data_IF_338583607954
#
_entry.id   IF_338583607954
#
_cell.length_a   1.000
_cell.length_b   1.000
_cell.length_c   1.000
_cell.angle_alpha   90.00
_cell.angle_beta   90.00
_cell.angle_gamma   90.00
#
_symmetry.space_group_name_H-M   'P 1'
#
loop_
_entity.id
_entity.type
_entity.pdbx_description
1 polymer ?
#
# COMPACT_ATOMS: atom_id res chain seq x y z
N UNK A 1 -3.76 29.83 9.33
CA UNK A 1 -4.94 29.45 9.95
C UNK A 1 -5.87 29.69 8.66
N UNK A 2 -6.26 28.87 7.72
CA UNK A 2 -6.99 28.50 6.39
C UNK A 2 -7.46 27.14 6.64
N UNK A 3 -8.96 27.26 6.83
CA UNK A 3 -10.21 26.64 7.41
C UNK A 3 -10.32 26.03 5.64
N UNK A 4 -10.01 25.30 4.80
CA UNK A 4 -10.55 24.86 3.73
C UNK A 4 -11.91 24.02 3.79
N UNK A 5 -12.80 24.45 3.62
CA UNK A 5 -13.82 23.50 3.45
C UNK A 5 -14.02 22.81 2.05
N UNK A 6 -14.50 21.34 2.18
CA UNK A 6 -14.40 20.52 1.13
C UNK A 6 -15.69 19.83 1.15
N UNK A 7 -16.69 20.03 0.30
CA UNK A 7 -17.85 19.87 0.54
C UNK A 7 -17.75 18.06 -0.37
N UNK A 8 -19.10 17.16 0.17
CA UNK A 8 -18.92 15.78 -0.24
C UNK A 8 -19.86 15.60 -1.74
N UNK A 9 -19.60 15.54 -2.53
CA UNK A 9 -20.27 14.63 -3.74
C UNK A 9 -20.38 13.33 -3.11
N UNK A 10 -21.07 12.31 -3.35
CA UNK A 10 -21.08 10.98 -3.70
C UNK A 10 -20.57 10.85 -5.21
N UNK A 11 -19.55 10.56 -5.46
CA UNK A 11 -19.37 10.54 -7.00
C UNK A 11 -20.14 8.87 -7.07
N UNK A 12 -20.60 8.66 -7.57
CA UNK A 12 -21.39 7.34 -8.49
C UNK A 12 -20.37 7.66 -9.54
N UNK A 13 -19.49 6.56 -9.55
CA UNK A 13 -18.54 6.45 -10.91
C UNK A 13 -19.19 5.52 -11.53
N UNK A 14 -19.88 5.95 -12.43
CA UNK A 14 -20.32 5.76 -13.67
C UNK A 14 -18.91 5.57 -14.72
N UNK A 15 -18.69 4.38 -14.78
CA UNK A 15 -17.25 4.20 -15.13
C UNK A 15 -17.90 4.71 -16.83
N UNK A 16 -17.49 5.75 -17.25
CA UNK A 16 -16.81 6.13 -18.24
C UNK A 16 -16.28 5.52 -18.65
N UNK A 17 -15.55 4.21 -19.31
CA UNK A 17 -14.94 3.43 -20.23
C UNK A 17 -14.35 4.47 -21.23
N UNK A 18 -13.95 5.42 -21.24
CA UNK A 18 -13.09 6.09 -22.27
C UNK A 18 -12.01 4.78 -22.51
N UNK A 19 -12.30 3.63 -23.37
CA UNK A 19 -11.88 2.84 -23.89
C UNK A 19 -11.11 3.63 -24.30
N UNK A 20 -9.88 3.74 -24.06
CA UNK A 20 -8.13 3.68 -24.29
C UNK A 20 -7.80 2.31 -25.01
N UNK A 21 -7.40 2.62 -26.23
CA UNK A 21 -7.35 1.12 -26.82
C UNK A 21 -6.18 0.26 -25.78
N UNK A 22 -6.14 -0.77 -25.84
CA UNK A 22 -5.71 -1.49 -24.62
C UNK A 22 -3.97 -1.92 -25.80
N UNK A 23 -2.87 -1.48 -24.73
CA UNK A 23 -1.80 -1.86 -25.00
C UNK A 23 -1.64 -3.25 -25.78
N UNK A 24 -1.66 -3.30 -26.65
CA UNK A 24 -0.98 -5.15 -27.15
C UNK A 24 0.07 -5.79 -27.37
N UNK A 25 0.58 -4.98 -27.31
CA UNK A 25 2.15 -4.80 -28.34
C UNK A 25 3.07 -4.42 -27.18
N UNK A 26 4.31 -5.27 -27.22
CA UNK A 26 5.64 -4.88 -26.41
C UNK A 26 6.34 -3.83 -26.82
N UNK A 27 5.86 -3.32 -28.17
CA UNK A 27 6.83 -1.99 -28.79
C UNK A 27 5.98 -0.87 -28.33
N UNK A 28 4.39 -0.44 -27.93
CA UNK A 28 3.85 0.32 -27.36
C UNK A 28 4.44 0.50 -26.00
N UNK A 29 4.29 -0.54 -25.06
CA UNK A 29 4.82 -0.58 -23.26
C UNK A 29 6.07 0.53 -23.12
N UNK A 30 7.03 -0.04 -24.43
CA UNK A 30 8.08 0.51 -24.24
C UNK A 30 8.21 1.70 -24.99
N UNK A 31 7.31 2.25 -25.27
CA UNK A 31 7.39 3.49 -26.12
C UNK A 31 6.86 4.77 -24.24
N UNK A 32 5.82 3.93 -23.47
CA UNK A 32 5.27 5.07 -22.64
C UNK A 32 6.37 4.93 -21.72
N UNK A 33 7.01 3.87 -21.41
CA UNK A 33 8.27 3.54 -20.52
C UNK A 33 9.56 4.19 -21.28
N UNK A 34 9.73 4.89 -22.03
CA UNK A 34 11.09 5.31 -22.51
C UNK A 34 11.80 5.96 -20.70
N UNK A 35 11.07 7.05 -20.40
CA UNK A 35 11.85 7.60 -19.61
C UNK A 35 12.25 6.95 -19.03
N UNK A 36 11.47 6.26 -18.17
CA UNK A 36 11.58 5.55 -16.51
C UNK A 36 12.65 4.37 -17.07
N UNK A 37 12.39 3.63 -18.11
CA UNK A 37 13.69 2.77 -18.37
C UNK A 37 15.30 3.71 -18.62
N UNK A 38 15.40 4.48 -19.00
CA UNK A 38 16.43 5.58 -19.10
C UNK A 38 16.29 6.22 -17.47
N UNK A 39 16.01 6.54 -16.53
CA UNK A 39 15.84 6.76 -15.50
C UNK A 39 16.25 5.87 -14.57
N UNK A 40 15.99 4.29 -14.63
CA UNK A 40 16.46 3.16 -13.84
C UNK A 40 17.98 2.91 -14.35
N UNK A 41 17.90 2.96 -15.60
CA UNK A 41 19.27 2.66 -16.17
C UNK A 41 20.32 3.62 -15.77
N UNK A 42 19.79 5.12 -15.76
CA UNK A 42 21.01 5.95 -14.88
C UNK A 42 20.92 5.56 -13.21
N UNK A 43 20.27 5.25 -13.10
CA UNK A 43 20.08 4.78 -11.13
C UNK A 43 20.85 3.25 -11.23
N UNK A 44 21.41 2.71 -12.10
CA UNK A 44 22.06 1.69 -12.04
C UNK A 44 21.75 0.15 -12.24
N UNK A 45 20.60 0.44 -12.78
CA UNK A 45 19.93 -1.32 -13.12
C UNK A 45 20.49 -1.60 -14.69
N UNK A 46 20.24 -2.79 -15.00
CA UNK A 46 20.57 -3.58 -16.33
C UNK A 46 19.32 -2.48 -17.33
N UNK A 47 19.72 -2.35 -18.35
CA UNK A 47 19.06 -2.10 -19.59
C UNK A 47 18.76 -2.96 -19.65
N UNK A 48 18.63 -4.28 -20.42
CA UNK A 48 18.08 -5.19 -20.90
C UNK A 48 17.50 -5.92 -19.60
N UNK A 49 17.48 -5.99 -18.77
CA UNK A 49 16.62 -6.25 -17.38
C UNK A 49 15.38 -5.51 -17.26
N UNK A 50 15.64 -3.91 -17.67
CA UNK A 50 14.49 -3.11 -17.44
C UNK A 50 13.54 -3.10 -18.50
N UNK A 51 14.18 -3.12 -19.57
CA UNK A 51 13.36 -3.18 -20.93
C UNK A 51 12.76 -4.55 -21.35
N UNK A 52 13.14 -6.04 -20.76
CA UNK A 52 12.52 -7.12 -20.63
C UNK A 52 11.29 -7.32 -19.30
N UNK A 53 11.31 -6.25 -18.50
CA UNK A 53 9.94 -6.47 -17.81
C UNK A 53 9.50 -4.98 -18.11
N UNK A 54 9.55 -3.50 -18.47
CA UNK A 54 8.80 -2.54 -18.98
C UNK A 54 8.11 -3.02 -20.17
N UNK A 55 9.02 -3.90 -20.79
CA UNK A 55 8.12 -4.19 -22.07
C UNK A 55 7.39 -5.37 -22.62
N UNK A 56 7.23 -5.98 -21.52
CA UNK A 56 6.36 -7.22 -21.21
C UNK A 56 4.83 -6.88 -21.43
N UNK A 57 4.43 -7.37 -22.36
CA UNK A 57 2.64 -7.07 -22.37
C UNK A 57 1.89 -7.08 -21.48
N UNK A 58 2.55 -8.10 -20.35
CA UNK A 58 1.69 -7.93 -18.61
C UNK A 58 2.03 -6.48 -17.96
N UNK A 59 3.02 -6.10 -18.11
CA UNK A 59 3.57 -4.58 -17.63
C UNK A 59 2.82 -3.57 -18.41
N UNK A 60 1.21 -3.67 -18.88
CA UNK A 60 0.89 -2.77 -19.02
C UNK A 60 0.39 -1.47 -18.66
N UNK A 61 0.50 -0.39 -19.19
CA UNK A 61 0.86 0.30 -18.64
C UNK A 61 -0.68 1.58 -18.46
N UNK A 62 -0.72 2.22 -16.87
CA UNK A 62 -2.35 2.44 -16.71
C UNK A 62 -2.23 3.66 -16.40
N UNK A 63 -2.49 4.76 -17.58
CA UNK A 63 -2.97 5.94 -17.26
C UNK A 63 -3.56 6.80 -16.08
N UNK A 64 -2.66 6.91 -15.55
CA UNK A 64 -2.79 6.99 -13.91
C UNK A 64 -4.06 7.55 -13.09
N UNK A 65 -4.59 6.76 -12.35
CA UNK A 65 -5.29 7.26 -11.32
C UNK A 65 -5.27 8.08 -10.03
N UNK A 66 -5.05 9.30 -10.42
CA UNK A 66 -4.65 10.40 -9.08
C UNK A 66 -5.72 10.20 -8.89
N UNK A 67 -7.04 10.23 -9.58
CA UNK A 67 -8.32 10.36 -8.65
C UNK A 67 -8.36 9.70 -7.31
N UNK A 68 -8.14 8.02 -7.24
CA UNK A 68 -7.58 7.12 -6.69
C UNK A 68 -7.00 7.90 -5.37
N UNK A 69 -6.42 8.71 -5.90
CA UNK A 69 -5.56 9.62 -4.49
C UNK A 69 -6.25 10.85 -4.06
N UNK A 70 -6.72 11.61 -4.90
CA UNK A 70 -7.38 13.17 -4.94
C UNK A 70 -8.64 12.95 -4.47
N UNK A 71 -9.59 11.74 -4.92
CA UNK A 71 -11.16 11.70 -4.03
C UNK A 71 -10.96 10.89 -2.72
N UNK A 72 -10.03 10.65 -1.92
CA UNK A 72 -10.02 9.85 -0.78
C UNK A 72 -9.62 11.10 0.56
N UNK A 73 -10.88 11.80 0.66
CA UNK A 73 -11.35 11.89 2.18
C UNK A 73 -11.55 10.71 2.66
N UNK A 74 -10.49 10.70 3.44
CA UNK A 74 -10.93 8.79 4.13
C UNK A 74 -12.10 9.23 4.93
N UNK A 75 -13.37 7.90 3.97
CA UNK A 75 -14.29 8.07 5.06
C UNK A 75 -14.47 7.02 5.86
N UNK A 76 -14.45 7.37 7.43
CA UNK A 76 -14.63 6.70 8.94
C UNK A 76 -15.07 5.13 8.16
N UNK A 77 -16.50 5.42 7.78
CA UNK A 77 -17.24 4.15 7.74
C UNK A 77 -16.91 3.22 6.42
N UNK A 78 -15.48 3.23 5.94
CA UNK A 78 -14.83 1.89 5.59
C UNK A 78 -14.11 1.18 6.88
N UNK A 79 -13.74 1.70 7.39
CA UNK A 79 -13.82 0.94 9.10
C UNK A 79 -14.82 0.02 9.60
N UNK A 80 -15.67 0.27 9.46
CA UNK A 80 -16.78 0.45 10.42
C UNK A 80 -17.09 -1.52 10.47
N UNK A 81 -17.09 -2.06 9.04
CA UNK A 81 -17.20 -3.03 8.91
C UNK A 81 -15.77 -4.20 9.89
N UNK A 82 -14.90 -3.58 9.96
CA UNK A 82 -13.71 -4.54 10.80
C UNK A 82 -14.30 -4.32 12.14
N UNK A 83 -15.42 -3.63 12.61
CA UNK A 83 -15.85 -3.84 14.53
C UNK A 83 -17.09 -4.29 14.02
N UNK A 84 -17.55 -5.12 13.81
CA UNK A 84 -18.87 -5.87 13.08
C UNK A 84 -18.38 -7.24 14.23
N UNK A 85 -19.31 -7.30 14.63
CA UNK A 85 -19.08 -8.88 15.56
C UNK A 85 -18.25 -10.44 15.01
N UNK A 86 -18.55 -10.24 13.31
CA UNK A 86 -18.10 -11.02 12.72
C UNK A 86 -16.43 -11.03 12.33
N UNK A 87 -16.57 -9.85 12.00
CA UNK A 87 -14.84 -9.31 12.25
C UNK A 87 -14.19 -9.45 13.38
N UNK A 88 -14.53 -9.39 14.13
CA UNK A 88 -13.90 -9.80 15.75
C UNK A 88 -13.90 -11.08 16.06
N UNK A 89 -14.92 -11.79 15.88
CA UNK A 89 -14.82 -13.21 15.94
C UNK A 89 -13.74 -13.76 15.12
N UNK A 90 -13.85 -13.56 13.82
CA UNK A 90 -12.30 -13.67 13.39
C UNK A 90 -11.35 -13.32 13.86
N UNK A 91 -11.21 -12.87 13.95
CA UNK A 91 -9.50 -11.76 14.64
C UNK A 91 -9.16 -12.49 16.05
N UNK A 92 -10.57 -13.10 16.70
CA UNK A 92 -10.25 -13.78 18.27
C UNK A 92 -10.04 -15.42 17.59
N UNK A 93 -10.57 -15.98 16.12
CA UNK A 93 -9.98 -16.99 15.75
C UNK A 93 -8.88 -17.05 15.72
N UNK A 94 -8.46 -16.27 14.81
CA UNK A 94 -6.75 -16.36 14.21
C UNK A 94 -6.21 -16.27 15.37
N UNK A 95 -6.00 -15.02 16.56
CA UNK A 95 -5.30 -14.96 17.95
C UNK A 95 -5.06 -16.27 18.39
N UNK A 96 -6.10 -17.05 18.83
CA UNK A 96 -5.72 -18.19 18.99
C UNK A 96 -5.24 -19.50 18.24
N UNK A 97 -5.80 -19.46 17.08
CA UNK A 97 -4.72 -20.29 16.03
C UNK A 97 -3.56 -19.92 15.92
N UNK A 98 -2.98 -19.22 16.17
CA UNK A 98 -1.73 -18.57 16.07
C UNK A 98 -1.17 -18.06 17.50
N UNK A 99 -1.85 -18.32 18.50
CA UNK A 99 -1.38 -18.07 20.31
C UNK A 99 0.13 -17.79 20.41
N UNK A 100 0.82 -19.20 19.74
CA UNK A 100 2.03 -19.85 20.01
C UNK A 100 2.98 -18.32 19.41
N UNK A 101 2.71 -18.30 18.31
CA UNK A 101 3.68 -17.39 17.23
C UNK A 101 3.40 -15.95 17.97
N UNK A 102 2.11 -15.42 17.85
CA UNK A 102 1.93 -14.33 18.50
C UNK A 102 2.84 -14.03 20.08
N UNK A 103 2.52 -14.84 21.24
CA UNK A 103 3.43 -14.80 22.16
C UNK A 103 4.92 -14.97 21.97
N UNK A 104 5.34 -15.39 21.11
CA UNK A 104 6.67 -15.38 20.56
C UNK A 104 7.54 -14.07 19.98
N UNK A 105 6.38 -13.68 19.57
CA UNK A 105 6.66 -11.96 18.91
C UNK A 105 6.49 -11.38 19.46
N UNK A 106 5.38 -11.11 20.61
CA UNK A 106 4.97 -10.08 21.81
C UNK A 106 6.80 -10.15 22.65
N UNK A 107 6.79 -11.38 23.17
CA UNK A 107 8.24 -11.17 23.98
C UNK A 107 9.31 -10.69 23.32
N UNK A 108 9.67 -11.11 21.57
CA UNK A 108 10.79 -10.86 20.81
C UNK A 108 10.50 -9.22 20.99
N UNK A 109 9.51 -8.16 20.18
CA UNK A 109 9.45 -6.84 19.88
C UNK A 109 8.87 -5.96 21.33
N UNK A 110 8.06 -7.00 22.07
CA UNK A 110 7.34 -6.23 23.17
C UNK A 110 6.54 -5.14 22.08
N UNK A 111 5.77 -5.60 21.85
CA UNK A 111 4.49 -5.51 20.85
C UNK A 111 3.33 -6.26 21.26
N UNK A 112 2.02 -5.74 21.48
CA UNK A 112 0.93 -6.21 21.97
C UNK A 112 0.28 -7.04 20.78
N UNK A 113 0.06 -8.31 21.04
CA UNK A 113 -0.16 -9.65 20.03
C UNK A 113 -1.65 -8.80 19.17
N UNK A 114 -2.74 -7.97 20.57
CA UNK A 114 -4.00 -7.80 19.77
C UNK A 114 -3.99 -6.41 18.85
N UNK A 115 -2.80 -5.88 18.91
CA UNK A 115 -2.71 -4.85 17.92
C UNK A 115 -1.95 -5.27 16.80
N UNK A 116 -1.15 -6.80 16.66
CA UNK A 116 -0.79 -7.05 15.02
C UNK A 116 -2.10 -8.14 14.46
N UNK A 117 -2.74 -8.45 15.77
CA UNK A 117 -3.47 -9.21 14.96
C UNK A 117 -5.08 -7.88 14.13
N UNK A 118 -5.12 -7.23 15.10
CA UNK A 118 -5.61 -6.04 13.84
C UNK A 118 -5.11 -5.66 12.94
N UNK A 119 -4.21 -4.98 13.07
CA UNK A 119 -3.23 -4.66 11.75
C UNK A 119 -3.71 -6.12 10.60
N UNK A 120 -3.02 -6.80 10.87
CA UNK A 120 -4.14 -8.29 9.78
C UNK A 120 -4.94 -8.28 9.32
N UNK A 121 -5.67 -7.69 10.22
CA UNK A 121 -7.30 -8.20 9.61
C UNK A 121 -7.73 -6.69 9.09
N UNK A 122 -7.73 -5.57 9.32
CA UNK A 122 -7.25 -4.15 8.54
C UNK A 122 -6.65 -4.69 7.02
N UNK A 123 -5.34 -5.06 7.63
CA UNK A 123 -4.82 -4.39 5.44
C UNK A 123 -5.13 -5.85 4.90
N UNK A 124 -5.59 -7.02 5.38
CA UNK A 124 -5.72 -8.20 4.35
C UNK A 124 -6.31 -9.05 4.60
N UNK A 125 -7.30 -9.20 5.77
CA UNK A 125 -8.28 -9.95 6.27
C UNK A 125 -7.29 -11.66 6.68
N UNK A 126 -5.91 -11.18 7.29
CA UNK A 126 -5.44 -12.48 7.44
C UNK A 126 -5.21 -13.33 5.98
N UNK A 127 -4.95 -12.45 4.95
CA UNK A 127 -4.32 -13.04 4.03
C UNK A 127 -5.58 -13.01 2.74
N UNK A 128 -6.79 -12.43 3.31
CA UNK A 128 -7.95 -13.44 2.32
C UNK A 128 -8.28 -12.23 1.29
N UNK A 129 -7.29 -10.79 1.40
CA UNK A 129 -7.47 -9.93 0.36
C UNK A 129 -6.33 -9.59 0.70
N UNK A 130 -4.68 -9.57 -0.17
CA UNK A 130 -3.76 -8.87 -0.38
C UNK A 130 -3.35 -8.27 -1.95
N UNK A 131 -4.49 -8.12 -2.68
CA UNK A 131 -4.60 -7.11 -3.93
C UNK A 131 -4.36 -8.06 -4.78
N UNK A 132 -4.97 -7.44 -5.65
CA UNK A 132 -4.98 -8.36 -7.22
C UNK A 132 -4.25 -6.97 -8.33
N UNK A 133 -3.51 -6.22 -8.12
CA UNK A 133 -2.63 -5.86 -9.24
C UNK A 133 -1.46 -6.56 -9.23
N UNK A 134 -0.91 -6.43 -10.38
CA UNK A 134 0.79 -6.56 -10.98
C UNK A 134 0.90 -5.14 -10.44
N UNK A 135 2.18 -5.59 -9.53
CA UNK A 135 3.23 -4.42 -8.60
C UNK A 135 4.00 -3.74 -9.56
N UNK A 136 4.37 -4.33 -10.78
CA UNK A 136 5.42 -3.55 -11.60
C UNK A 136 4.82 -2.25 -12.22
N UNK A 137 3.52 -2.88 -12.90
CA UNK A 137 2.37 -2.04 -14.13
C UNK A 137 2.36 -0.86 -13.21
N UNK A 138 1.44 -0.70 -11.89
CA UNK A 138 1.36 0.09 -10.65
C UNK A 138 2.08 0.87 -10.35
N UNK A 139 3.58 0.43 -10.26
CA UNK A 139 4.33 1.30 -9.61
C UNK A 139 5.01 2.29 -10.72
N UNK A 140 5.15 0.92 -11.85
CA UNK A 140 5.95 1.68 -12.97
C UNK A 140 4.65 2.93 -13.74
N UNK A 141 3.40 3.19 -13.90
CA UNK A 141 2.60 3.94 -14.08
C UNK A 141 1.74 4.97 -13.11
N UNK A 142 2.68 4.95 -12.11
CA UNK A 142 2.50 5.60 -10.90
C UNK A 142 3.82 6.92 -10.80
N UNK A 143 4.56 5.85 -11.17
CA UNK A 143 6.44 6.60 -11.02
C UNK A 143 6.07 8.06 -12.37
N UNK A 144 5.18 7.79 -13.44
CA UNK A 144 4.77 8.71 -14.26
C UNK A 144 3.92 9.57 -14.36
N UNK A 145 3.11 9.77 -12.73
CA UNK A 145 2.21 10.62 -12.55
C UNK A 145 2.58 11.83 -12.95
N UNK A 146 3.72 12.41 -12.69
CA UNK A 146 4.07 13.96 -13.11
C UNK A 146 4.68 14.15 -14.78
N UNK A 147 4.35 13.34 -15.97
CA UNK A 147 4.44 13.71 -17.14
C UNK A 147 3.58 14.63 -17.54
N UNK A 148 4.26 15.46 -18.45
CA UNK A 148 3.19 16.55 -18.88
C UNK A 148 1.58 15.79 -19.42
N UNK A 149 1.66 14.71 -20.31
CA UNK A 149 0.63 14.05 -20.50
C UNK A 149 0.00 13.78 -19.80
N UNK A 150 0.18 13.31 -18.88
CA UNK A 150 -0.33 12.53 -17.30
C UNK A 150 -1.09 13.79 -16.46
N UNK A 151 -0.82 14.61 -16.23
CA UNK A 151 -0.74 16.10 -15.53
C UNK A 151 -1.89 17.12 -16.34
N UNK A 152 -1.99 16.78 -17.75
CA UNK A 152 -2.85 17.83 -18.48
C UNK A 152 -4.35 17.16 -18.36
N UNK A 153 -4.20 15.69 -19.13
CA UNK A 153 -5.11 14.75 -18.85
C UNK A 153 -6.00 14.95 -17.51
N UNK A 154 -4.96 14.78 -16.25
CA UNK A 154 -5.98 14.46 -14.80
C UNK A 154 -6.06 15.98 -14.75
N UNK A 155 -5.61 17.07 -14.66
CA UNK A 155 -6.41 18.10 -14.56
C UNK A 155 -7.76 18.49 -15.02
N UNK A 156 -7.62 17.98 -16.79
CA UNK A 156 -8.72 18.52 -17.29
C UNK A 156 -10.12 17.47 -16.75
N UNK A 157 -10.05 15.96 -16.10
CA UNK A 157 -10.90 15.79 -15.64
C UNK A 157 -11.01 15.72 -14.03
N UNK A 158 -10.15 16.25 -13.24
CA UNK A 158 -10.48 16.85 -11.87
C UNK A 158 -10.75 17.84 -11.48
N UNK A 159 -10.50 19.13 -12.72
CA UNK A 159 -11.26 20.49 -12.82
C UNK A 159 -13.08 20.15 -13.09
N UNK A 160 -13.44 19.63 -13.67
CA UNK A 160 -15.21 19.22 -14.18
C UNK A 160 -15.68 19.10 -12.34
N UNK A 161 -14.97 18.18 -11.50
CA UNK A 161 -15.21 17.83 -10.27
C UNK A 161 -14.58 18.34 -8.97
N UNK A 162 -13.71 19.67 -9.07
CA UNK A 162 -13.22 20.16 -8.08
C UNK A 162 -13.15 21.55 -8.83
N UNK A 163 -13.84 22.42 -9.88
CA UNK A 163 -13.81 24.32 -10.24
C UNK A 163 -12.17 24.88 -9.17
N UNK A 164 -11.97 24.21 -8.21
CA UNK A 164 -11.05 25.41 -7.50
C UNK A 164 -9.62 24.78 -7.44
N UNK A 165 -9.68 23.79 -8.10
CA UNK A 165 -8.11 22.92 -8.11
C UNK A 165 -7.17 23.74 -9.01
N UNK A 166 -6.03 23.86 -8.30
CA UNK A 166 -5.10 24.63 -8.98
C UNK A 166 -4.14 23.73 -9.59
N UNK A 167 -3.86 24.17 -10.90
CA UNK A 167 -2.54 23.07 -11.54
C UNK A 167 -1.55 22.99 -11.13
N UNK A 168 -0.97 23.90 -10.77
CA UNK A 168 0.18 23.74 -9.75
C UNK A 168 0.25 23.07 -8.20
N UNK A 169 -0.97 23.21 -7.91
CA UNK A 169 -1.33 22.27 -6.67
C UNK A 169 -1.07 20.54 -7.19
N UNK A 170 -1.95 20.24 -8.39
CA UNK A 170 -1.71 18.88 -8.83
C UNK A 170 -0.51 18.65 -9.63
N UNK A 171 0.02 19.75 -10.09
CA UNK A 171 1.25 19.10 -10.38
C UNK A 171 2.14 18.56 -9.18
N UNK A 172 2.78 19.59 -8.15
CA UNK A 172 3.41 19.43 -6.87
C UNK A 172 2.95 18.33 -6.42
N UNK A 173 1.53 18.19 -6.15
CA UNK A 173 1.20 17.17 -5.82
C UNK A 173 1.17 15.21 -6.64
N UNK A 174 1.49 15.33 -7.40
CA UNK A 174 2.06 14.31 -8.95
C UNK A 174 3.56 13.93 -8.73
N UNK A 175 3.80 15.45 -8.78
CA UNK A 175 5.75 14.99 -8.45
C UNK A 175 5.54 14.31 -7.18
N UNK A 176 5.15 14.21 -6.15
CA UNK A 176 5.95 14.04 -4.94
C UNK A 176 5.26 12.59 -5.13
N UNK A 177 4.17 11.98 -5.29
CA UNK A 177 3.46 10.56 -5.58
C UNK A 177 4.09 10.22 -6.44
N UNK A 178 4.69 10.60 -7.60
CA UNK A 178 5.96 9.63 -8.81
C UNK A 178 7.27 9.45 -8.28
N UNK A 179 7.39 10.42 -7.61
CA UNK A 179 8.79 10.05 -6.95
C UNK A 179 9.01 8.92 -5.95
N UNK A 180 7.76 8.81 -5.13
CA UNK A 180 7.53 7.98 -4.49
C UNK A 180 7.13 6.44 -4.78
N UNK A 181 6.66 6.66 -5.54
CA UNK A 181 6.36 5.41 -6.53
C UNK A 181 7.30 5.28 -7.37
N UNK A 182 8.39 5.79 -7.77
CA UNK A 182 9.49 5.41 -8.31
C UNK A 182 10.69 4.87 -7.14
N UNK A 183 10.27 5.37 -5.93
CA UNK A 183 11.51 5.10 -5.00
C UNK A 183 10.96 3.63 -4.79
N UNK A 184 9.38 3.14 -4.56
CA UNK A 184 9.02 1.57 -4.35
C UNK A 184 9.13 0.88 -5.45
N UNK A 185 8.94 1.48 -6.72
CA UNK A 185 9.77 0.14 -7.74
C UNK A 185 11.03 -0.01 -7.79
N UNK A 186 11.85 0.59 -7.62
CA UNK A 186 13.24 0.27 -7.42
C UNK A 186 13.77 -0.51 -6.40
N UNK A 187 12.91 -0.50 -4.82
CA UNK A 187 12.77 -0.92 -3.75
C UNK A 187 12.35 -2.81 -4.26
N UNK A 188 11.19 -2.61 -5.24
CA UNK A 188 10.55 -3.80 -5.78
C UNK A 188 11.41 -4.61 -6.90
N UNK A 189 12.43 -3.76 -7.68
CA UNK A 189 12.96 -4.48 -8.97
C UNK A 189 14.51 -5.30 -8.15
N UNK A 190 15.12 -4.33 -6.51
CA UNK A 190 16.41 -5.34 -6.15
C UNK A 190 15.47 -6.16 -5.85
N UNK A 191 14.66 -6.45 -4.70
CA UNK A 191 13.80 -7.63 -4.21
C UNK A 191 13.71 -8.63 -5.09
N UNK A 192 13.08 -8.02 -6.17
CA UNK A 192 13.50 -9.61 -7.78
C UNK A 192 14.55 -10.15 -8.18
N UNK A 193 15.60 -8.96 -7.82
CA UNK A 193 16.69 -9.69 -8.66
C UNK A 193 17.31 -10.28 -7.81
N UNK A 194 17.29 -10.27 -6.22
CA UNK A 194 17.93 -11.02 -4.82
C UNK A 194 16.67 -12.23 -5.62
N UNK A 195 15.91 -12.12 -5.84
CA UNK A 195 14.81 -13.62 -5.20
C UNK A 195 14.51 -14.22 -6.31
N UNK A 196 15.05 -14.02 -7.40
CA UNK A 196 15.27 -14.58 -8.77
C UNK A 196 13.58 -14.97 -9.33
N UNK A 197 12.75 -14.43 -8.91
CA UNK A 197 11.45 -14.61 -9.14
C UNK A 197 10.78 -13.87 -10.49
N UNK A 198 9.43 -13.90 -11.16
CA UNK A 198 8.91 -13.35 -12.18
C UNK A 198 8.55 -12.06 -11.54
N UNK A 199 9.01 -10.46 -11.95
CA UNK A 199 8.14 -9.33 -11.23
C UNK A 199 6.98 -9.40 -11.88
N UNK A 200 6.47 -10.30 -12.56
CA UNK A 200 5.39 -9.53 -13.07
C UNK A 200 4.15 -10.58 -12.90
N UNK A 201 4.66 -11.94 -11.89
CA UNK A 201 3.54 -13.00 -11.09
C UNK A 201 3.67 -12.22 -9.53
N UNK A 202 4.01 -10.89 -9.49
CA UNK A 202 3.52 -10.60 -8.61
C UNK A 202 2.49 -9.51 -8.04
N UNK A 203 2.03 -9.63 -7.49
CA UNK A 203 0.14 -8.97 -6.81
C UNK A 203 0.15 -8.42 -5.40
N UNK A 204 -0.28 -7.13 -5.87
CA UNK A 204 -0.63 -6.50 -4.41
C UNK A 204 -1.07 -5.47 -4.50
N UNK A 205 -1.79 -4.42 -3.63
CA UNK A 205 -2.61 -3.68 -3.66
C UNK A 205 -2.68 -1.84 -4.88
N UNK A 206 -3.17 -1.52 -4.69
CA UNK A 206 -3.25 -0.48 -5.95
C UNK A 206 -2.08 1.04 -5.88
N UNK A 207 -1.66 0.52 -4.82
CA UNK A 207 -0.18 1.23 -4.40
C UNK A 207 0.65 0.34 -4.06
N UNK A 208 0.73 -0.91 -4.51
CA UNK A 208 2.15 -1.30 -4.95
C UNK A 208 1.88 -1.95 -2.85
N UNK A 209 1.50 -2.33 -2.53
CA UNK A 209 1.44 -2.80 -1.26
C UNK A 209 1.67 -4.85 -0.92
N UNK A 210 2.19 -5.05 -0.29
CA UNK A 210 3.00 -6.78 -0.45
C UNK A 210 2.06 -7.47 0.43
N UNK A 211 1.25 -8.53 0.45
CA UNK A 211 1.67 -9.47 1.28
C UNK A 211 0.46 -9.83 1.82
N UNK A 212 0.24 -10.17 3.33
CA UNK A 212 -0.43 -10.60 4.49
C UNK A 212 -0.71 -9.02 5.05
N UNK A 213 0.95 -8.57 5.06
CA UNK A 213 1.29 -7.03 6.24
C UNK A 213 1.00 -5.93 5.00
N UNK A 214 0.55 -5.91 4.21
CA UNK A 214 0.44 -5.14 3.47
C UNK A 214 1.88 -4.04 3.53
N UNK A 215 3.11 -4.27 3.57
CA UNK A 215 4.08 -3.66 3.04
C UNK A 215 4.33 -3.02 2.20
N UNK A 216 4.61 -1.88 1.77
CA UNK A 216 5.59 -1.86 0.67
C UNK A 216 6.96 -1.99 0.45
N UNK A 217 7.59 -1.89 -0.78
CA UNK A 217 8.74 -2.69 -0.85
C UNK A 217 9.46 -2.22 -0.33
N UNK A 218 9.85 -0.68 0.12
CA UNK A 218 10.66 -0.25 0.90
C UNK A 218 10.52 -0.40 2.51
N UNK A 219 9.68 -1.15 2.99
CA UNK A 219 9.05 -1.28 4.20
C UNK A 219 9.73 -3.00 4.16
N UNK A 220 9.00 -3.59 3.20
CA UNK A 220 9.75 -5.20 3.46
C UNK A 220 11.21 -4.99 3.15
N UNK A 221 11.81 -4.24 2.46
CA UNK A 221 13.61 -4.27 2.47
C UNK A 221 13.93 -3.83 4.17
N UNK A 222 13.14 -2.95 4.70
CA UNK A 222 13.86 -2.74 5.97
C UNK A 222 13.30 -3.41 7.40
N UNK A 223 12.25 -3.43 7.38
CA UNK A 223 11.60 -4.68 8.47
C UNK A 223 10.74 -6.25 8.08
N UNK A 224 11.00 -6.61 7.00
CA UNK A 224 10.40 -8.62 6.80
C UNK A 224 11.55 -8.74 7.49
N UNK A 225 10.41 -9.82 8.09
CA UNK A 225 11.55 -11.05 8.59
C UNK A 225 11.35 -12.57 7.62
N UNK A 226 10.86 -12.59 6.56
CA UNK A 226 11.37 -14.00 5.43
C UNK A 226 12.00 -15.19 6.37
N UNK A 227 10.88 -16.03 6.43
CA UNK A 227 11.67 -17.25 6.93
C UNK A 227 12.15 -18.17 5.81
N UNK A 228 11.69 -18.36 4.48
CA UNK A 228 11.85 -18.88 3.60
C UNK A 228 11.87 -18.20 2.15
N UNK A 229 12.23 -16.87 2.31
CA UNK A 229 12.12 -15.73 0.70
C UNK A 229 10.45 -15.28 0.57
N UNK A 230 10.96 -14.30 -0.21
CA UNK A 230 10.12 -13.38 -0.67
C UNK A 230 8.47 -14.05 -0.52
N UNK A 231 8.26 -14.90 -1.79
CA UNK A 231 7.44 -15.75 -2.38
C UNK A 231 6.42 -16.40 -0.75
N UNK A 232 7.01 -16.86 -0.17
CA UNK A 232 6.88 -17.44 1.02
C UNK A 232 6.24 -16.48 2.22
N UNK A 233 7.28 -15.22 2.11
CA UNK A 233 6.52 -14.31 3.07
C UNK A 233 4.89 -14.10 2.83
N UNK A 234 4.81 -13.73 1.16
CA UNK A 234 3.95 -13.33 0.85
C UNK A 234 2.31 -13.65 1.70
N UNK A 235 2.63 -14.64 2.09
CA UNK A 235 1.18 -15.67 2.56
C UNK A 235 1.87 -16.22 4.05
N UNK A 236 2.70 -16.18 4.33
CA UNK A 236 3.51 -16.36 5.64
C UNK A 236 2.36 -16.01 6.76
N UNK A 237 1.70 -16.49 7.62
CA UNK A 237 1.13 -16.14 8.65
C UNK A 237 2.33 -15.42 9.86
N UNK A 238 3.52 -16.62 10.32
CA UNK A 238 3.94 -16.64 10.78
C UNK A 238 5.27 -15.28 10.75
N UNK A 239 5.50 -15.58 8.88
CA UNK A 239 6.57 -14.20 9.11
C UNK A 239 5.64 -12.98 9.33
N UNK A 240 4.79 -12.95 8.53
CA UNK A 240 3.94 -11.27 8.76
C UNK A 240 3.53 -11.13 10.02
N UNK A 241 2.97 -11.58 11.18
CA UNK A 241 3.49 -11.68 12.43
C UNK A 241 4.61 -10.56 13.17
N UNK A 242 5.64 -11.62 12.84
CA UNK A 242 6.99 -11.46 13.00
C UNK A 242 7.23 -9.89 12.26
N UNK A 243 7.30 -9.55 11.54
CA UNK A 243 7.60 -8.37 10.32
C UNK A 243 6.28 -7.42 11.01
N UNK A 244 5.25 -7.76 11.11
CA UNK A 244 4.40 -6.38 11.55
C UNK A 244 5.20 -6.26 13.28
N UNK A 245 5.37 -7.28 14.20
CA UNK A 245 5.79 -6.93 15.42
C UNK A 245 8.06 -5.89 15.21
N UNK A 246 8.21 -6.61 14.24
CA UNK A 246 9.24 -5.94 13.55
C UNK A 246 9.17 -4.16 13.18
N UNK A 247 8.47 -4.22 12.81
CA UNK A 247 8.63 -3.03 11.80
C UNK A 247 7.83 -1.78 13.08
N UNK A 248 6.61 -2.30 14.15
CA UNK A 248 6.30 -1.55 15.22
C UNK A 248 7.21 -1.45 16.12
N UNK A 249 8.28 -2.15 16.65
CA UNK A 249 8.91 -1.82 17.45
C UNK A 249 10.20 -0.75 16.61
N UNK A 250 10.80 -1.33 15.48
CA UNK A 250 11.69 -0.05 14.97
C UNK A 250 11.32 1.36 14.30
N UNK A 251 9.97 1.26 14.91
CA UNK A 251 9.20 2.52 15.18
C UNK A 251 8.89 3.31 16.42
N UNK A 252 9.57 2.75 17.37
CA UNK A 252 9.47 2.87 18.82
C UNK A 252 8.41 2.84 19.55
N UNK A 253 7.67 1.43 19.02
CA UNK A 253 6.43 0.47 19.86
C UNK A 253 7.47 -0.15 21.17
N UNK A 254 6.48 0.14 22.20
CA UNK A 254 7.10 0.05 23.77
C UNK A 254 5.71 -0.85 24.23
N UNK A 255 6.05 -1.58 25.39
CA UNK A 255 4.56 -1.90 25.80
C UNK A 255 4.11 -0.53 27.28
N UNK A 256 4.83 0.54 27.52
CA UNK A 256 4.84 1.52 28.12
C UNK A 256 4.22 3.12 27.39
N UNK A 257 4.02 2.56 26.63
CA UNK A 257 3.67 3.78 25.97
C UNK A 257 2.51 4.26 26.03
N UNK A 258 2.41 5.43 26.28
CA UNK A 258 0.83 6.07 26.56
C UNK A 258 0.20 5.99 25.14
N UNK A 259 -1.36 6.23 25.28
CA UNK A 259 -2.19 6.47 23.79
C UNK A 259 -1.83 6.94 22.77
N UNK A 260 -1.28 8.41 23.32
CA UNK A 260 -0.62 8.88 21.94
C UNK A 260 0.76 8.51 21.60
N UNK A 261 1.26 8.02 22.33
CA UNK A 261 2.82 7.46 21.63
C UNK A 261 2.17 5.83 20.81
N UNK A 262 1.46 5.28 21.09
CA UNK A 262 0.89 4.16 20.01
C UNK A 262 0.06 5.11 19.12
N UNK A 263 -1.05 5.40 18.84
CA UNK A 263 -1.05 6.51 17.92
C UNK A 263 0.19 6.56 16.86
N UNK A 264 0.77 7.55 17.47
CA UNK A 264 1.88 8.03 16.30
C UNK A 264 2.82 6.82 15.97
N UNK A 265 2.95 5.37 16.47
CA UNK A 265 3.58 4.44 16.10
C UNK A 265 2.79 3.87 14.63
N UNK A 266 1.51 3.72 15.19
CA UNK A 266 0.09 3.33 14.35
C UNK A 266 0.02 4.20 13.04
N UNK A 267 0.58 5.37 13.18
CA UNK A 267 0.56 6.25 12.49
C UNK A 267 1.42 6.02 10.80
N UNK A 268 2.57 5.74 11.77
CA UNK A 268 3.75 5.51 10.87
C UNK A 268 2.90 4.42 10.09
N UNK A 269 2.63 3.57 10.37
CA UNK A 269 2.03 1.95 9.35
C UNK A 269 0.94 2.64 8.37
N UNK A 270 -0.03 3.20 8.75
CA UNK A 270 -0.80 4.12 7.66
C UNK A 270 -1.26 5.55 8.67
N UNK A 271 -0.98 6.34 7.62
CA UNK A 271 -1.39 7.95 8.09
C UNK A 271 -2.59 8.40 7.70
N UNK A 272 -3.53 7.56 8.90
CA UNK A 272 -4.87 7.73 8.75
C UNK A 272 -5.28 7.86 10.04
N UNK A 273 -6.40 8.82 10.54
CA UNK A 273 -7.24 8.76 11.79
C UNK A 273 -7.54 7.35 12.25
N UNK A 274 -8.47 7.53 11.16
CA UNK A 274 -9.54 6.31 11.34
C UNK A 274 -9.34 4.76 11.21
N UNK A 275 -8.25 4.40 10.45
CA UNK A 275 -6.85 3.37 10.69
C UNK A 275 -6.76 3.02 11.74
N UNK A 276 -5.68 4.25 12.72
CA UNK A 276 -4.84 3.96 14.20
C UNK A 276 -6.24 3.76 15.10
N UNK A 277 -7.45 4.66 15.23
CA UNK A 277 -8.87 4.81 15.87
C UNK A 277 -9.20 2.78 16.13
N UNK A 278 -9.36 2.66 14.60
CA UNK A 278 -10.05 1.30 14.84
C UNK A 278 -8.97 -0.21 14.62
N UNK A 279 -7.54 0.13 14.93
CA UNK A 279 -6.61 -0.77 15.50
C UNK A 279 -6.43 -0.78 17.02
N UNK A 280 -6.43 0.27 17.37
CA UNK A 280 -6.54 0.26 18.72
C UNK A 280 -7.71 -0.20 19.09
N UNK A 281 -9.40 0.39 19.00
CA UNK A 281 -10.50 -0.52 19.20
C UNK A 281 -10.72 -2.04 19.10
N UNK A 282 -10.42 -2.52 17.97
CA UNK A 282 -10.19 -3.81 17.99
C UNK A 282 -9.20 -4.21 19.04
N UNK A 283 -8.00 -3.98 19.24
CA UNK A 283 -7.17 -4.98 20.41
C UNK A 283 -7.61 -4.00 21.00
N UNK A 284 -8.56 -3.47 21.32
CA UNK A 284 -9.22 -3.74 22.99
C UNK A 284 -10.47 -4.32 23.53
N UNK A 285 -11.15 -4.78 22.12
CA UNK A 285 -11.71 -6.27 22.60
C UNK A 285 -11.15 -7.12 22.44
N UNK A 286 -10.22 -7.51 21.43
CA UNK A 286 -9.41 -8.68 21.75
C UNK A 286 -8.74 -8.34 23.52
N UNK A 287 -8.21 -7.70 23.65
CA UNK A 287 -8.31 -8.32 25.57
C UNK A 287 -9.44 -8.46 26.57
N UNK A 288 -10.72 -8.23 25.71
CA UNK A 288 -11.91 -8.47 26.75
C UNK A 288 -11.79 -7.09 27.38
N UNK A 289 -11.28 -5.75 27.66
CA UNK A 289 -11.58 -4.74 28.47
C UNK A 289 -13.26 -4.48 27.86
N UNK A 290 -14.05 -4.57 28.49
CA UNK A 290 -15.56 -3.57 28.15
C UNK A 290 -14.96 -2.10 28.57
N UNK A 291 -15.18 -1.59 27.52
CA UNK A 291 -15.51 0.16 28.07
C UNK A 291 -16.42 0.21 29.42
N UNK A 292 -15.74 0.98 30.06
CA UNK A 292 -16.29 1.48 31.47
C UNK A 292 -16.61 3.31 30.76
#
# INVERSE_FOLDING_TARGET
MQRGWFFFLPILLSLLTLTVPLCKDSTENLSFYQSLIQRLTEDGFDLSFVTRILGDPRAEYKPATLGIYLGAKEDPSRYEKFLRPESILQAKSFLYENLRVLKKMERRFQVDKEIVVAILLIESRFGENIGRHRVVPTLASLSLLNSQENLQRNYEVFREYLPDLSFEWLENFAKRRAEWAYHELKCFLKIILEERIDPLEVYGSYAGALGMAQFIPSSYINYALPSKGFEHWLLSKEDSINSIGNYLRANGWKRTLSLEGQKRVLWSYNRSEPYVETVLEIARRLKGRSSK
#
